data_IF_727700053861
#
_entry.id   IF_727700053861
#
_cell.length_a   1.000
_cell.length_b   1.000
_cell.length_c   1.000
_cell.angle_alpha   90.00
_cell.angle_beta   90.00
_cell.angle_gamma   90.00
#
_symmetry.space_group_name_H-M   'P 1'
#
loop_
_entity.id
_entity.type
_entity.pdbx_description
1 polymer ?
#
# COMPACT_ATOMS: atom_id res chain seq x y z
N UNK A 1 15.86 -17.79 17.66
CA UNK A 1 15.01 -16.90 18.12
C UNK A 1 13.86 -16.76 17.52
N UNK A 2 13.73 -16.21 16.12
CA UNK A 2 13.46 -15.71 15.19
C UNK A 2 12.31 -16.99 15.06
N UNK A 3 13.02 -18.28 14.88
CA UNK A 3 12.43 -19.61 14.03
C UNK A 3 11.30 -20.11 15.51
N UNK A 4 11.77 -20.20 16.42
CA UNK A 4 11.22 -20.30 17.73
C UNK A 4 9.92 -19.32 17.86
N UNK A 5 9.66 -18.14 17.73
CA UNK A 5 8.81 -16.91 17.77
C UNK A 5 7.79 -17.64 16.47
N UNK A 6 8.29 -17.75 15.70
CA UNK A 6 7.74 -18.09 14.26
C UNK A 6 6.88 -18.94 14.60
N UNK A 7 7.42 -20.54 15.26
CA UNK A 7 6.50 -22.00 15.61
C UNK A 7 5.56 -21.45 16.69
N UNK A 8 5.52 -20.93 17.64
CA UNK A 8 5.02 -20.60 18.66
C UNK A 8 3.75 -20.09 18.54
N UNK A 9 3.95 -18.83 17.55
CA UNK A 9 3.01 -17.44 17.26
C UNK A 9 2.34 -17.76 15.48
N UNK A 10 2.39 -18.96 14.73
CA UNK A 10 1.98 -18.91 13.43
C UNK A 10 0.76 -18.79 13.08
N UNK A 11 -0.04 -18.91 13.79
CA UNK A 11 -1.51 -18.95 13.56
C UNK A 11 -2.38 -17.73 14.64
N UNK A 12 -1.45 -16.78 15.19
CA UNK A 12 -1.50 -15.61 15.48
C UNK A 12 -1.58 -14.13 14.80
N UNK A 13 -2.96 -13.54 14.38
CA UNK A 13 -2.93 -12.46 13.48
C UNK A 13 -1.85 -11.52 13.37
N UNK A 14 -1.96 -10.68 14.85
CA UNK A 14 -0.69 -9.96 15.05
C UNK A 14 0.67 -10.29 14.48
N UNK A 15 1.24 -11.86 14.26
CA UNK A 15 2.23 -11.94 13.70
C UNK A 15 2.81 -11.49 12.71
N UNK A 16 1.78 -12.09 11.66
CA UNK A 16 2.09 -11.50 10.04
C UNK A 16 1.25 -10.56 10.11
N UNK A 17 1.36 -9.26 10.87
CA UNK A 17 1.15 -7.87 10.20
C UNK A 17 2.37 -7.59 11.16
N UNK A 18 2.93 -8.01 12.09
CA UNK A 18 4.71 -7.79 12.42
C UNK A 18 5.12 -8.20 11.41
N UNK A 19 5.26 -9.04 11.10
CA UNK A 19 6.42 -9.75 10.22
C UNK A 19 6.26 -9.26 8.58
N UNK A 20 5.11 -8.30 8.05
CA UNK A 20 4.81 -7.86 6.43
C UNK A 20 5.73 -6.46 6.59
N UNK A 21 6.31 -5.79 7.76
CA UNK A 21 7.22 -4.74 7.18
C UNK A 21 8.66 -5.45 7.67
N UNK A 22 8.73 -6.18 8.24
CA UNK A 22 10.40 -7.12 8.50
C UNK A 22 10.67 -8.09 7.65
N UNK A 23 10.20 -8.35 6.46
CA UNK A 23 10.18 -9.15 5.92
C UNK A 23 11.61 -9.41 5.20
N UNK A 24 11.65 -8.22 4.76
CA UNK A 24 13.57 -7.55 4.16
C UNK A 24 14.72 -8.15 5.06
N UNK A 25 14.35 -7.43 6.75
CA UNK A 25 15.57 -8.26 7.83
C UNK A 25 15.24 -9.98 7.31
N UNK A 26 14.46 -10.58 7.82
CA UNK A 26 13.40 -11.95 7.79
C UNK A 26 14.50 -12.71 6.78
N UNK A 27 14.36 -12.35 5.60
CA UNK A 27 14.80 -13.11 4.55
C UNK A 27 16.07 -13.05 4.18
N UNK A 28 16.71 -11.69 4.70
CA UNK A 28 18.74 -11.44 4.55
C UNK A 28 18.98 -12.12 5.46
N UNK A 29 18.19 -13.13 6.59
CA UNK A 29 18.84 -13.90 7.58
C UNK A 29 19.22 -15.08 6.98
N UNK A 30 18.25 -15.64 5.80
CA UNK A 30 18.55 -16.77 5.45
C UNK A 30 19.53 -17.02 4.49
N UNK A 31 20.14 -18.18 4.54
CA UNK A 31 21.50 -18.77 3.51
C UNK A 31 21.22 -18.33 2.28
N UNK A 32 21.59 -18.14 1.48
CA UNK A 32 21.57 -17.92 0.03
C UNK A 32 21.57 -18.85 -0.79
N UNK A 33 21.66 -20.11 -0.42
CA UNK A 33 21.07 -21.02 -1.11
C UNK A 33 19.94 -21.47 -1.13
N UNK A 34 18.94 -21.14 -0.08
CA UNK A 34 17.82 -21.59 0.10
C UNK A 34 17.16 -20.27 0.18
N UNK A 35 17.41 -18.69 -0.24
CA UNK A 35 16.90 -17.37 -0.05
C UNK A 35 15.89 -17.46 -0.52
N UNK A 36 15.58 -17.52 -2.03
CA UNK A 36 14.64 -17.48 -2.83
C UNK A 36 13.60 -18.26 -2.86
N UNK A 37 13.57 -19.24 -2.29
CA UNK A 37 12.53 -20.86 -2.17
C UNK A 37 12.15 -20.27 -0.66
N UNK A 38 12.56 -19.81 0.34
CA UNK A 38 12.03 -19.27 1.46
C UNK A 38 11.70 -18.15 1.69
N UNK A 39 11.65 -17.15 0.70
CA UNK A 39 11.43 -15.82 0.44
C UNK A 39 10.22 -16.19 0.05
N UNK A 40 9.80 -16.87 -0.99
CA UNK A 40 8.48 -17.30 -2.01
C UNK A 40 7.46 -17.68 -0.56
N UNK A 41 8.04 -18.57 -0.16
CA UNK A 41 7.21 -19.49 0.94
C UNK A 41 6.61 -18.63 2.00
N UNK A 42 7.80 -17.42 2.82
CA UNK A 42 7.38 -16.70 3.33
C UNK A 42 6.39 -15.70 2.84
N UNK A 43 6.23 -14.90 1.89
CA UNK A 43 5.37 -14.20 0.86
C UNK A 43 4.70 -14.97 0.55
N UNK A 44 4.35 -15.47 0.31
CA UNK A 44 2.78 -16.78 0.55
C UNK A 44 2.24 -16.45 1.62
N UNK A 45 2.32 -16.86 2.04
CA UNK A 45 2.31 -17.16 3.90
C UNK A 45 1.91 -15.73 4.15
N UNK A 46 2.23 -14.44 4.19
CA UNK A 46 1.89 -13.23 4.15
C UNK A 46 0.68 -12.95 3.53
N UNK A 47 0.82 -13.27 2.27
CA UNK A 47 -0.14 -13.24 1.51
C UNK A 47 -2.10 -14.10 2.09
N UNK A 48 -1.75 -15.11 2.22
CA UNK A 48 -2.57 -15.82 3.67
C UNK A 48 -3.48 -15.02 4.49
N UNK A 49 -2.45 -14.48 5.52
CA UNK A 49 -2.32 -14.41 6.64
C UNK A 49 -2.04 -13.21 7.29
N UNK A 50 -1.65 -12.39 6.51
CA UNK A 50 -1.84 -10.76 7.08
C UNK A 50 -3.02 -10.18 7.09
N UNK A 51 -3.76 -10.04 8.31
CA UNK A 51 -4.95 -9.28 8.34
C UNK A 51 -5.34 -7.65 7.76
N UNK A 52 -6.21 -7.79 7.35
CA UNK A 52 -6.43 -6.25 6.65
C UNK A 52 -7.39 -5.58 7.78
N UNK A 53 -7.18 -4.26 7.96
CA UNK A 53 -8.27 -3.56 8.79
C UNK A 53 -8.32 -2.00 8.50
N UNK A 54 -9.47 -1.33 8.88
CA UNK A 54 -9.30 0.03 8.10
C UNK A 54 -8.60 0.78 9.41
N UNK A 55 -8.64 0.39 10.48
CA UNK A 55 -7.80 1.35 11.47
C UNK A 55 -6.28 1.16 11.24
N UNK A 56 -5.63 0.27 10.36
CA UNK A 56 -3.98 0.14 9.77
C UNK A 56 -4.13 0.31 8.51
N UNK A 57 -4.78 0.89 7.98
CA UNK A 57 -4.85 0.69 6.19
C UNK A 57 -3.50 1.57 6.14
N UNK A 58 -2.93 2.52 6.59
CA UNK A 58 -1.82 2.98 6.14
C UNK A 58 -0.64 2.26 6.62
N UNK A 59 -0.34 1.36 7.77
CA UNK A 59 0.60 0.63 8.00
C UNK A 59 0.87 -0.76 6.94
N UNK A 60 -0.48 -1.15 6.59
CA UNK A 60 -0.90 -2.20 5.61
C UNK A 60 -0.50 -2.14 4.24
N UNK A 61 -0.87 -0.92 3.76
CA UNK A 61 -0.47 -0.35 2.52
C UNK A 61 1.66 -0.40 2.32
N UNK A 62 2.04 0.35 3.59
CA UNK A 62 3.51 0.48 4.01
C UNK A 62 4.09 -0.52 4.10
N UNK A 63 3.56 -1.74 4.77
CA UNK A 63 4.15 -2.68 4.85
C UNK A 63 4.32 -3.23 3.94
N UNK A 64 3.17 -3.62 2.52
CA UNK A 64 2.98 -4.61 1.75
C UNK A 64 3.73 -3.84 0.75
N UNK A 65 3.84 -2.85 0.26
CA UNK A 65 5.53 -1.51 0.21
C UNK A 65 6.68 -2.10 0.47
N UNK A 66 7.36 -2.31 1.64
CA UNK A 66 8.55 -2.58 2.03
C UNK A 66 8.50 -3.93 1.46
N UNK A 67 7.40 -5.32 1.38
CA UNK A 67 7.36 -6.30 0.98
C UNK A 67 7.69 -6.21 -0.18
N UNK A 68 6.83 -5.64 -1.21
CA UNK A 68 6.80 -5.98 -2.43
C UNK A 68 8.38 -5.25 -2.83
N UNK A 69 8.62 -4.98 -2.47
CA UNK A 69 10.14 -3.90 -2.94
C UNK A 69 11.48 -4.92 -3.01
N UNK A 70 11.17 -5.79 -1.58
CA UNK A 70 12.14 -7.14 -1.44
C UNK A 70 12.07 -8.20 -2.34
N UNK A 71 10.60 -8.57 -2.34
CA UNK A 71 10.40 -9.73 -3.20
C UNK A 71 10.51 -9.57 -4.66
N UNK A 72 10.69 -8.28 -4.99
CA UNK A 72 10.61 -7.73 -6.71
C UNK A 72 12.29 -7.96 -6.92
N UNK A 73 12.95 -7.55 -5.61
CA UNK A 73 14.39 -7.74 -5.85
C UNK A 73 15.27 -8.37 -5.95
N UNK A 74 14.60 -9.53 -5.11
CA UNK A 74 15.41 -11.47 -4.78
C UNK A 74 14.23 -12.05 -6.53
N UNK A 75 13.34 -11.84 -7.28
CA UNK A 75 12.71 -12.03 -8.17
C UNK A 75 13.54 -12.13 -9.24
N UNK A 76 14.01 -10.51 -9.10
CA UNK A 76 14.64 -9.89 -10.47
C UNK A 76 16.05 -10.36 -10.41
N UNK A 77 16.95 -10.52 -9.14
CA UNK A 77 18.23 -11.25 -9.14
C UNK A 77 18.56 -13.19 -9.72
N UNK A 78 17.15 -13.95 -9.64
CA UNK A 78 17.21 -14.86 -10.10
C UNK A 78 17.21 -14.77 -11.94
N UNK A 79 16.89 -13.55 -12.77
CA UNK A 79 16.58 -13.57 -14.06
C UNK A 79 17.26 -12.43 -14.55
N UNK A 80 18.62 -12.20 -14.23
CA UNK A 80 19.25 -11.13 -14.20
C UNK A 80 18.46 -9.56 -14.36
N UNK A 81 17.94 -9.29 -12.99
CA UNK A 81 17.82 -8.02 -12.88
C UNK A 81 16.30 -7.83 -14.06
N UNK A 82 15.62 -8.99 -14.84
CA UNK A 82 14.65 -8.74 -15.06
C UNK A 82 13.24 -8.70 -14.35
N UNK A 83 13.11 -7.10 -13.91
CA UNK A 83 11.81 -6.63 -13.61
C UNK A 83 10.11 -6.90 -13.74
N UNK A 84 10.22 -7.40 -14.81
CA UNK A 84 8.89 -7.61 -15.58
C UNK A 84 8.65 -9.01 -15.32
N UNK A 85 9.40 -10.26 -15.09
CA UNK A 85 9.79 -11.48 -15.54
C UNK A 85 9.34 -11.47 -13.51
N UNK A 86 9.74 -10.76 -13.10
CA UNK A 86 9.89 -10.60 -11.59
C UNK A 86 8.13 -10.10 -11.00
N UNK A 87 7.45 -9.19 -11.74
CA UNK A 87 6.38 -8.86 -11.58
C UNK A 87 5.43 -9.91 -12.08
N UNK A 88 5.52 -10.88 -13.49
CA UNK A 88 4.98 -11.84 -13.33
C UNK A 88 5.11 -12.96 -12.31
N UNK A 89 5.95 -13.36 -12.11
CA UNK A 89 6.10 -14.38 -10.46
C UNK A 89 5.15 -13.73 -9.14
N UNK A 90 5.44 -12.44 -8.68
CA UNK A 90 4.69 -11.87 -7.95
C UNK A 90 2.79 -12.31 -8.63
N UNK A 91 2.77 -11.79 -9.74
CA UNK A 91 1.24 -12.27 -9.59
C UNK A 91 1.13 -13.73 -9.84
N UNK A 92 1.34 -14.32 -10.10
CA UNK A 92 1.64 -16.13 -10.56
C UNK A 92 0.88 -16.13 -8.71
N UNK A 93 1.55 -15.89 -7.95
CA UNK A 93 1.77 -16.20 -6.63
C UNK A 93 -0.03 -15.42 -6.17
N UNK A 94 -0.07 -13.98 -6.32
CA UNK A 94 -1.42 -13.71 -6.09
C UNK A 94 -2.43 -14.51 -6.56
N UNK A 95 -2.30 -15.04 -7.59
CA UNK A 95 -3.40 -16.06 -8.41
C UNK A 95 -3.19 -17.42 -7.74
N UNK A 96 -1.82 -18.00 -7.17
CA UNK A 96 -2.29 -18.83 -5.95
C UNK A 96 -3.01 -18.60 -4.79
N UNK A 97 -2.91 -18.18 -4.37
CA UNK A 97 -3.69 -17.41 -2.89
C UNK A 97 -4.96 -17.42 -3.41
N UNK A 98 -5.71 -16.98 -4.17
CA UNK A 98 -6.80 -16.08 -4.52
C UNK A 98 -7.42 -17.61 -4.33
N UNK A 99 -7.15 -18.60 -5.10
CA UNK A 99 -7.37 -20.08 -5.19
C UNK A 99 -7.73 -20.67 -3.98
N UNK A 100 -6.78 -20.65 -3.06
CA UNK A 100 -6.59 -21.46 -1.79
C UNK A 100 -7.45 -20.52 -0.45
N UNK A 101 -7.49 -19.06 -0.48
CA UNK A 101 -8.27 -18.14 0.72
C UNK A 101 -8.38 -16.85 0.12
N UNK A 102 -9.87 -16.89 0.06
CA UNK A 102 -10.64 -15.47 0.19
C UNK A 102 -10.42 -14.93 1.09
N UNK A 103 -10.05 -14.76 1.96
CA UNK A 103 -9.01 -14.27 3.15
C UNK A 103 -8.00 -12.95 2.53
N UNK A 104 -7.24 -14.03 1.34
CA UNK A 104 -6.02 -13.28 0.86
C UNK A 104 -6.64 -11.93 0.24
N UNK A 105 -7.71 -11.33 -0.92
CA UNK A 105 -7.93 -10.93 -1.76
C UNK A 105 -7.57 -9.36 -0.75
N UNK A 106 -7.66 -9.09 -0.05
CA UNK A 106 -7.17 -7.87 0.33
C UNK A 106 -6.03 -7.07 0.50
N UNK A 107 -5.09 -8.58 0.73
CA UNK A 107 -3.51 -8.77 0.57
C UNK A 107 -3.25 -8.47 -1.19
N UNK A 108 -4.11 -9.15 -1.95
CA UNK A 108 -3.66 -9.16 -3.44
C UNK A 108 -3.88 -7.73 -4.07
N UNK A 109 -5.49 -7.16 -3.51
CA UNK A 109 -5.67 -5.84 -3.80
C UNK A 109 -4.76 -4.93 -3.28
N UNK A 110 -4.09 -4.83 -2.49
CA UNK A 110 -2.80 -3.59 -1.57
C UNK A 110 -1.27 -4.09 -2.89
N UNK A 111 -0.83 -5.10 -2.95
CA UNK A 111 0.27 -5.50 -4.04
C UNK A 111 -0.13 -5.06 -5.23
N UNK A 112 -1.40 -5.43 -6.03
CA UNK A 112 -1.53 -4.44 -7.34
C UNK A 112 -1.44 -3.43 -7.74
N UNK A 113 -1.83 -2.57 -6.53
CA UNK A 113 -1.96 -1.24 -6.20
C UNK A 113 -0.20 -1.01 -6.15
N UNK A 114 0.48 -1.67 -5.05
CA UNK A 114 1.81 -1.14 -4.72
C UNK A 114 2.77 -1.93 -5.78
N UNK A 115 3.04 -2.66 -6.82
CA UNK A 115 3.65 -3.14 -7.40
C UNK A 115 4.21 -2.15 -8.40
N UNK A 116 3.16 -1.87 -8.99
CA UNK A 116 3.12 -0.58 -10.40
C UNK A 116 4.37 0.56 -9.95
N UNK A 117 4.27 0.91 -8.52
CA UNK A 117 4.82 2.39 -7.90
C UNK A 117 6.22 1.63 -7.98
N UNK A 118 6.16 0.56 -7.30
CA UNK A 118 7.94 -0.33 -6.70
C UNK A 118 8.52 -0.40 -7.95
N UNK A 119 7.69 -1.24 -9.22
CA UNK A 119 8.48 -0.89 -10.87
C UNK A 119 8.76 0.35 -11.16
N UNK A 120 7.78 1.24 -11.17
CA UNK A 120 8.39 2.52 -11.93
C UNK A 120 9.87 3.18 -11.06
N UNK A 121 9.53 3.02 -9.76
CA UNK A 121 10.87 3.31 -8.74
C UNK A 121 11.90 3.12 -9.44
N UNK A 122 12.06 1.38 -9.61
CA UNK A 122 13.49 0.61 -9.76
C UNK A 122 13.51 0.94 -11.22
N UNK A 123 12.96 1.36 -12.15
CA UNK A 123 12.78 1.45 -13.63
C UNK A 123 14.15 3.28 -13.74
N UNK A 124 12.90 3.60 -13.11
CA UNK A 124 13.55 5.13 -12.99
C UNK A 124 15.33 5.30 -12.07
N UNK A 125 15.23 4.16 -11.79
CA UNK A 125 16.52 3.89 -10.87
C UNK A 125 18.12 3.79 -11.93
N UNK A 126 17.60 2.89 -12.61
CA UNK A 126 18.29 2.11 -13.74
C UNK A 126 17.93 2.40 -15.15
N UNK A 127 17.40 3.44 -15.43
CA UNK A 127 16.90 3.27 -17.06
C UNK A 127 17.60 4.89 -17.67
N UNK A 128 18.00 4.69 -18.89
CA UNK A 128 18.09 5.68 -19.83
C UNK A 128 16.74 6.08 -20.36
N UNK A 129 16.52 7.57 -20.91
CA UNK A 129 15.07 7.93 -21.58
C UNK A 129 14.84 6.92 -22.84
N UNK A 130 15.39 5.93 -23.21
CA UNK A 130 14.52 5.24 -24.05
C UNK A 130 14.77 3.91 -23.83
N UNK A 131 14.56 3.13 -22.94
CA UNK A 131 14.47 2.08 -22.36
C UNK A 131 13.08 2.51 -21.18
N UNK A 132 12.70 3.38 -20.67
CA UNK A 132 11.72 4.06 -19.87
C UNK A 132 10.46 4.34 -20.78
N UNK A 133 10.78 4.59 -22.21
CA UNK A 133 9.43 4.28 -23.29
C UNK A 133 8.75 3.18 -23.75
N UNK A 134 9.75 2.09 -23.61
CA UNK A 134 9.46 0.67 -23.32
C UNK A 134 8.73 -0.01 -22.60
N UNK A 135 9.67 0.77 -21.14
CA UNK A 135 8.79 0.18 -20.24
C UNK A 135 7.44 0.15 -19.89
N UNK A 136 7.29 1.94 -20.16
CA UNK A 136 5.79 2.44 -20.18
C UNK A 136 4.48 1.22 -20.98
N UNK A 137 5.19 1.51 -22.22
CA UNK A 137 4.40 0.59 -23.17
C UNK A 137 3.78 -1.06 -22.33
N UNK A 138 5.14 -1.30 -21.89
CA UNK A 138 4.72 -3.02 -21.69
C UNK A 138 3.93 -2.98 -20.25
N UNK A 139 3.51 -1.41 -19.26
CA UNK A 139 2.77 -1.29 -17.98
C UNK A 139 1.40 -1.03 -18.50
N UNK A 140 1.48 -0.14 -20.08
CA UNK A 140 0.00 0.14 -20.03
C UNK A 140 -1.10 -0.91 -19.67
N UNK A 141 -0.89 -2.00 -20.35
CA UNK A 141 -1.80 -3.48 -20.73
C UNK A 141 -2.30 -3.83 -19.24
N UNK A 142 -1.19 -3.95 -18.37
CA UNK A 142 -0.90 -4.28 -17.17
C UNK A 142 -1.31 -3.85 -16.52
N UNK A 143 -1.13 -1.89 -16.44
CA UNK A 143 -2.37 -1.40 -15.56
C UNK A 143 -3.94 -1.51 -15.76
N UNK A 144 -4.29 -1.64 -17.27
CA UNK A 144 -5.59 -1.35 -17.50
C UNK A 144 -6.40 -2.89 -16.93
N UNK A 145 -5.51 -3.49 -16.95
CA UNK A 145 -6.20 -5.30 -16.39
C UNK A 145 -6.40 -5.52 -14.78
N UNK A 146 -5.57 -4.58 -14.69
CA UNK A 146 -5.30 -4.04 -12.69
C UNK A 146 -6.94 -3.22 -12.55
N UNK A 147 -7.06 -1.81 -13.34
CA UNK A 147 -7.95 -1.33 -13.22
C UNK A 147 -9.39 -2.37 -13.47
N UNK A 148 -9.26 -3.36 -14.19
CA UNK A 148 -10.85 -4.10 -14.80
C UNK A 148 -10.69 -4.87 -13.90
N UNK A 149 -9.94 -5.34 -13.01
CA UNK A 149 -10.33 -6.53 -11.83
C UNK A 149 -10.57 -5.20 -10.51
N UNK A 150 -9.86 -4.37 -10.60
CA UNK A 150 -10.12 -3.68 -9.17
C UNK A 150 -11.55 -2.86 -9.32
N UNK A 151 -12.36 -2.28 -10.35
CA UNK A 151 -13.14 -1.52 -10.49
C UNK A 151 -14.52 -2.07 -10.34
N UNK A 152 -14.68 -3.10 -10.78
CA UNK A 152 -15.82 -4.06 -10.33
C UNK A 152 -16.10 -4.46 -8.92
N UNK A 153 -15.17 -4.32 -8.13
CA UNK A 153 -15.15 -4.39 -6.67
C UNK A 153 -15.38 -2.92 -6.17
N UNK A 154 -15.32 -1.58 -6.14
CA UNK A 154 -15.31 -0.50 -6.01
C UNK A 154 -16.72 0.46 -6.64
N UNK A 155 -16.93 0.37 -7.77
CA UNK A 155 -18.08 0.91 -8.32
C UNK A 155 -18.85 -0.21 -8.61
N UNK A 156 -20.50 -0.16 -8.14
CA UNK A 156 -21.49 -0.42 -8.33
C UNK A 156 -21.83 -0.53 -9.89
N UNK A 157 -21.88 -1.36 -10.39
CA UNK A 157 -22.53 -1.18 -11.94
C UNK A 157 -21.46 -1.16 -13.10
N UNK A 158 -20.19 -1.25 -12.75
CA UNK A 158 -18.92 -1.03 -13.72
C UNK A 158 -19.06 -2.60 -14.01
N UNK A 159 -18.88 -3.08 -15.44
CA UNK A 159 -18.49 -4.13 -15.98
C UNK A 159 -17.29 -4.03 -16.42
N UNK A 160 -16.11 -5.37 -16.81
CA UNK A 160 -14.89 -4.93 -17.45
C UNK A 160 -15.40 -5.18 -18.29
N UNK A 161 -14.64 -4.12 -19.49
CA UNK A 161 -14.60 -4.25 -20.91
C UNK A 161 -13.34 -5.07 -21.24
N UNK A 162 -12.34 -5.29 -20.63
CA UNK A 162 -11.55 -6.47 -21.01
C UNK A 162 -10.95 -7.22 -19.90
N UNK A 163 -9.58 -7.96 -20.90
CA UNK A 163 -9.35 -8.91 -19.88
C UNK A 163 -8.77 -8.25 -18.41
N UNK A 164 -9.38 -9.04 -17.69
CA UNK A 164 -8.69 -8.63 -16.05
C UNK A 164 -7.64 -9.82 -16.21
N UNK A 165 -6.53 -8.98 -14.72
CA UNK A 165 -5.50 -9.39 -14.47
C UNK A 165 -5.46 -10.62 -14.00
N UNK A 166 -6.86 -11.27 -13.20
CA UNK A 166 -7.64 -12.48 -12.53
C UNK A 166 -8.87 -12.46 -13.35
N UNK A 167 -9.17 -14.12 -13.87
CA UNK A 167 -10.15 -14.29 -13.95
C UNK A 167 -11.27 -15.07 -12.69
N UNK A 168 -11.09 -14.39 -12.02
CA UNK A 168 -11.47 -14.95 -10.08
C UNK A 168 -12.64 -14.11 -10.07
N UNK A 169 -13.81 -14.97 -9.43
CA UNK A 169 -14.62 -13.84 -8.88
C UNK A 169 -14.67 -13.55 -7.74
N UNK A 170 -14.39 -12.40 -7.33
CA UNK A 170 -14.07 -11.94 -6.03
C UNK A 170 -16.04 -11.98 -5.17
N UNK A 171 -16.24 -12.72 -4.13
CA UNK A 171 -17.40 -12.18 -3.43
C UNK A 171 -17.18 -10.93 -2.76
N UNK A 172 -17.77 -9.63 -2.74
CA UNK A 172 -17.82 -8.51 -2.13
C UNK A 172 -17.63 -8.38 -0.60
N UNK A 173 -18.48 -9.51 0.17
CA UNK A 173 -18.68 -9.69 1.29
C UNK A 173 -16.83 -9.74 1.76
N UNK A 174 -15.90 -10.31 0.81
CA UNK A 174 -14.97 -10.44 1.59
C UNK A 174 -13.67 -9.65 1.72
N UNK A 175 -14.24 -8.41 0.89
CA UNK A 175 -13.50 -7.42 0.75
C UNK A 175 -13.80 -6.22 1.51
N UNK A 176 -12.51 -5.29 2.09
CA UNK A 176 -12.55 -4.49 3.28
C UNK A 176 -12.91 -3.37 2.00
N UNK A 177 -13.80 -2.35 1.90
CA UNK A 177 -14.03 -1.72 0.77
C UNK A 177 -12.88 -0.58 0.60
N UNK A 178 -12.81 -0.19 2.08
CA UNK A 178 -11.77 1.18 2.41
C UNK A 178 -10.34 0.74 1.74
N UNK A 179 -9.85 -0.56 1.57
CA UNK A 179 -8.49 -1.11 1.13
C UNK A 179 -8.86 -1.13 -0.77
N UNK A 180 -10.26 -1.52 -0.65
CA UNK A 180 -10.28 -1.67 -2.21
C UNK A 180 -9.93 -0.19 -3.14
N UNK A 181 -10.79 0.79 -2.37
CA UNK A 181 -10.63 2.08 -2.68
C UNK A 181 -9.57 3.03 -2.69
N UNK A 182 -8.83 2.72 -1.75
CA UNK A 182 -7.34 3.29 -1.73
C UNK A 182 -6.59 2.42 -2.39
N UNK A 183 -6.74 1.27 -2.57
CA UNK A 183 -5.97 0.78 -4.17
C UNK A 183 -5.96 1.11 -5.63
N UNK A 184 -7.59 1.45 -5.42
CA UNK A 184 -7.51 2.31 -6.94
C UNK A 184 -6.90 3.19 -6.88
N UNK A 185 -7.28 4.16 -5.84
CA UNK A 185 -6.34 5.48 -5.80
C UNK A 185 -5.28 5.73 -6.00
N UNK A 186 -4.51 4.72 -4.99
CA UNK A 186 -2.72 4.52 -5.66
C UNK A 186 -2.76 4.16 -6.96
N UNK A 187 -2.93 3.30 -7.70
CA UNK A 187 -3.30 2.68 -8.83
C UNK A 187 -3.25 3.99 -9.57
N UNK A 188 -4.40 5.21 -9.73
CA UNK A 188 -4.95 5.79 -10.44
C UNK A 188 -3.31 7.38 -10.37
N UNK A 189 -2.26 7.19 -9.47
CA UNK A 189 -1.72 8.34 -9.32
C UNK A 189 -0.50 8.04 -10.09
N UNK A 190 -0.50 6.80 -10.21
CA UNK A 190 0.77 5.86 -11.22
C UNK A 190 0.23 5.62 -12.56
N UNK A 191 -0.57 5.56 -13.04
CA UNK A 191 -1.22 5.63 -13.96
C UNK A 191 -1.33 6.67 -14.71
N UNK A 192 -0.60 6.67 -16.02
CA UNK A 192 -0.99 7.82 -16.81
C UNK A 192 -2.05 8.32 -17.50
N UNK A 193 -2.33 9.03 -17.65
CA UNK A 193 -3.28 9.93 -18.75
C UNK A 193 -3.78 9.36 -19.51
N UNK A 194 -3.05 8.60 -20.64
CA UNK A 194 -3.65 7.38 -21.68
C UNK A 194 -4.43 5.84 -20.98
N UNK A 195 -4.01 5.83 -20.05
CA UNK A 195 -4.55 4.71 -19.44
C UNK A 195 -5.66 4.90 -18.62
N UNK A 196 -5.86 6.18 -18.50
CA UNK A 196 -7.12 6.65 -17.77
C UNK A 196 -8.19 6.92 -19.17
N UNK A 197 -7.79 7.31 -19.76
CA UNK A 197 -8.76 7.69 -20.57
C UNK A 197 -9.67 6.58 -21.77
N UNK A 198 -8.68 5.33 -21.17
CA UNK A 198 -9.23 4.29 -21.74
C UNK A 198 -10.75 4.17 -20.64
N UNK A 199 -10.95 4.04 -19.80
CA UNK A 199 -12.08 4.34 -18.75
C UNK A 199 -12.90 5.56 -19.03
N UNK A 200 -14.18 5.26 -18.72
CA UNK A 200 -15.10 5.96 -19.00
C UNK A 200 -14.77 7.07 -17.74
N UNK A 201 -14.83 8.27 -17.67
CA UNK A 201 -14.25 9.53 -17.31
C UNK A 201 -15.39 9.60 -15.65
N UNK A 202 -16.40 8.83 -15.77
CA UNK A 202 -17.28 9.01 -14.44
C UNK A 202 -16.84 7.82 -13.73
N UNK A 203 -15.97 7.11 -14.26
CA UNK A 203 -15.70 5.76 -13.01
C UNK A 203 -14.70 6.65 -12.27
N UNK A 204 -13.78 7.35 -12.73
CA UNK A 204 -12.83 7.70 -11.43
C UNK A 204 -13.67 9.32 -10.96
N UNK A 205 -14.54 9.71 -11.11
CA UNK A 205 -15.32 11.05 -10.68
C UNK A 205 -15.95 10.33 -9.29
N UNK A 206 -14.96 11.30 -8.35
CA UNK A 206 -14.90 11.52 -6.80
C UNK A 206 -13.41 10.21 -6.14
N UNK A 207 -13.01 9.64 -6.88
CA UNK A 207 -11.37 8.94 -6.85
C UNK A 207 -10.74 9.74 -5.84
N UNK A 208 -10.70 10.87 -5.99
CA UNK A 208 -10.01 11.63 -4.80
C UNK A 208 -10.65 11.84 -3.27
N UNK A 209 -11.98 11.21 -2.50
CA UNK A 209 -12.30 11.17 -1.68
C UNK A 209 -11.65 9.52 -0.96
N UNK A 210 -11.35 8.56 -2.16
CA UNK A 210 -10.87 7.34 -1.66
C UNK A 210 -9.25 7.56 -1.23
N UNK A 211 -8.86 9.07 -0.87
CA UNK A 211 -7.62 8.69 -0.52
C UNK A 211 -6.99 7.99 0.58
N UNK A 212 -5.95 7.27 0.78
CA UNK A 212 -5.42 6.73 2.07
C UNK A 212 -5.46 8.17 3.21
N UNK A 213 -5.90 7.54 4.32
CA UNK A 213 -6.46 8.67 5.19
C UNK A 213 -7.18 9.62 5.18
N UNK A 214 -8.00 9.25 4.21
CA UNK A 214 -9.04 11.12 4.33
C UNK A 214 -9.82 10.44 5.26
N UNK A 215 -10.63 9.34 5.45
CA UNK A 215 -11.33 8.70 6.40
C UNK A 215 -10.70 9.06 7.91
N UNK A 216 -9.71 8.63 7.84
CA UNK A 216 -8.88 8.81 9.17
C UNK A 216 -8.68 10.03 9.56
N UNK A 217 -8.17 11.13 8.66
CA UNK A 217 -8.06 12.44 8.67
C UNK A 217 -9.50 13.19 9.26
N UNK A 218 -10.74 12.65 8.66
CA UNK A 218 -11.90 12.96 9.45
C UNK A 218 -12.37 12.88 10.18
N UNK A 219 -11.96 11.41 11.28
CA UNK A 219 -11.98 11.01 12.54
C UNK A 219 -11.18 11.86 13.03
N UNK A 220 -9.99 12.13 12.81
CA UNK A 220 -9.05 12.84 14.02
C UNK A 220 -9.46 14.42 13.67
N UNK A 221 -10.30 14.81 12.75
CA UNK A 221 -11.06 16.19 12.57
C UNK A 221 -12.18 15.91 13.47
N UNK A 222 -12.61 15.02 13.39
CA UNK A 222 -14.31 15.09 14.17
C UNK A 222 -13.81 14.54 15.76
N UNK A 223 -12.56 13.94 15.66
CA UNK A 223 -12.51 14.16 17.15
C UNK A 223 -11.15 14.52 17.86
N UNK A 224 -10.79 15.35 17.00
CA UNK A 224 -9.97 16.76 17.22
C UNK A 224 -11.54 17.89 17.88
N UNK A 225 -12.68 18.05 16.93
CA UNK A 225 -13.72 18.91 17.29
C UNK A 225 -14.53 18.45 18.75
N UNK A 226 -14.55 17.38 18.50
CA UNK A 226 -15.09 16.46 20.29
C UNK A 226 -14.65 16.95 21.18
N UNK A 227 -13.26 16.67 21.32
CA UNK A 227 -12.22 17.40 22.20
C UNK A 227 -12.17 18.88 22.62
N UNK A 228 -12.09 19.48 21.44
CA UNK A 228 -12.56 20.96 21.27
C UNK A 228 -13.84 20.98 21.91
N UNK A 229 -14.83 20.83 21.78
CA UNK A 229 -16.40 20.68 22.60
C UNK A 229 -16.34 20.37 24.11
N UNK A 230 -15.86 19.15 24.50
CA UNK A 230 -15.48 18.60 25.90
C UNK A 230 -14.50 19.79 26.40
N UNK A 231 -13.72 20.10 25.69
CA UNK A 231 -12.88 21.27 26.61
C UNK A 231 -13.27 22.54 27.24
N UNK A 232 -14.55 22.89 25.79
CA UNK A 232 -15.47 24.21 25.67
C UNK A 232 -16.48 23.96 27.49
N UNK A 233 -16.72 22.81 27.49
CA UNK A 233 -17.77 22.17 28.35
C UNK A 233 -17.42 21.52 29.64
N UNK A 234 -16.63 20.83 29.99
CA UNK A 234 -16.09 19.94 30.94
C UNK A 234 -14.70 19.81 31.53
N UNK A 235 -14.44 20.13 32.65
CA UNK A 235 -12.76 19.79 33.24
C UNK A 235 -11.71 21.21 33.93
N UNK A 236 -10.97 20.50 34.62
CA UNK A 236 -10.45 21.32 35.48
C UNK A 236 -9.12 21.31 35.03
N UNK A 237 -7.95 22.41 35.32
CA UNK A 237 -6.98 22.65 34.59
C UNK A 237 -5.92 21.54 34.77
N UNK A 238 -5.68 20.06 35.67
CA UNK A 238 -5.02 18.99 35.50
C UNK A 238 -5.25 18.15 34.34
N UNK A 239 -6.48 17.95 34.06
CA UNK A 239 -6.96 17.45 32.57
C UNK A 239 -6.62 17.74 31.43
N UNK A 240 -6.82 19.47 31.38
CA UNK A 240 -5.89 19.98 30.27
C UNK A 240 -4.38 19.92 30.21
N UNK A 241 -3.52 19.52 31.08
CA UNK A 241 -2.64 19.63 30.63
C UNK A 241 -1.85 18.12 30.55
N UNK A 242 -2.40 17.58 30.92
CA UNK A 242 -2.37 16.03 30.91
C UNK A 242 -2.39 15.62 29.25
N UNK A 243 -3.42 16.02 28.97
CA UNK A 243 -4.28 15.69 27.60
C UNK A 243 -3.36 16.50 26.93
N UNK A 244 -2.90 17.77 27.02
CA UNK A 244 -1.89 18.82 25.59
C UNK A 244 -0.57 18.07 26.17
N UNK A 245 0.03 17.08 26.76
CA UNK A 245 1.15 16.87 27.15
C UNK A 245 1.37 15.37 26.05
N UNK A 246 0.11 14.76 26.08
CA UNK A 246 -0.31 13.45 25.52
C UNK A 246 -0.25 13.65 23.92
N UNK A 247 -0.77 14.76 23.49
CA UNK A 247 -1.09 15.42 22.11
C UNK A 247 0.55 16.15 21.54
N UNK A 248 0.83 16.63 22.56
CA UNK A 248 2.45 16.85 22.00
C UNK A 248 3.18 15.61 21.52
N UNK A 249 2.70 14.49 22.62
CA UNK A 249 3.92 13.46 22.44
C UNK A 249 3.81 12.39 21.38
N UNK A 250 2.08 12.48 20.84
CA UNK A 250 1.78 12.37 19.96
C UNK A 250 2.21 12.70 18.27
N UNK A 251 2.08 14.27 18.54
CA UNK A 251 2.75 14.64 17.40
C UNK A 251 4.37 14.66 17.32
N UNK A 252 4.81 14.97 18.31
CA UNK A 252 6.57 14.63 17.88
C UNK A 252 6.67 13.13 17.70
N UNK A 253 6.19 12.19 17.90
CA UNK A 253 6.12 10.52 17.13
C UNK A 253 6.19 10.63 15.81
N UNK A 254 4.64 11.10 15.74
CA UNK A 254 4.46 11.62 14.06
C UNK A 254 5.09 12.09 13.68
N UNK A 255 5.96 13.43 13.24
CA UNK A 255 6.86 13.76 12.93
C UNK A 255 8.24 12.82 12.90
N UNK A 256 8.72 12.46 14.06
CA UNK A 256 9.95 11.45 13.96
C UNK A 256 9.70 10.46 13.17
N UNK A 257 7.98 9.50 13.10
CA UNK A 257 8.21 8.00 11.98
C UNK A 257 7.74 8.88 10.78
N UNK A 258 7.89 10.07 10.26
CA UNK A 258 7.93 10.55 8.97
C UNK A 258 9.00 11.45 9.00
N UNK A 259 10.21 11.48 9.79
CA UNK A 259 11.53 11.99 9.48
C UNK A 259 12.48 10.94 9.21
N UNK A 260 11.88 9.85 9.93
CA UNK A 260 12.60 8.87 10.06
C UNK A 260 12.18 7.45 8.42
N UNK A 261 11.24 7.71 7.95
CA UNK A 261 10.63 7.73 6.78
C UNK A 261 11.41 8.53 5.30
N UNK A 262 11.50 9.28 5.49
CA UNK A 262 12.29 10.79 4.85
C UNK A 262 14.21 10.60 4.93
N UNK A 263 14.76 10.05 5.34
CA UNK A 263 16.16 9.74 5.85
C UNK A 263 16.85 8.91 4.53
N UNK A 264 15.93 8.10 3.16
CA UNK A 264 16.28 7.26 1.90
C UNK A 264 15.72 8.43 1.31
N UNK A 265 17.11 9.28 0.70
CA UNK A 265 17.29 9.75 -0.39
C UNK A 265 16.12 10.60 -1.35
N UNK A 266 16.08 12.18 -0.85
CA UNK A 266 16.04 12.70 -1.80
C UNK A 266 15.58 14.54 -1.56
N UNK A 267 16.52 15.35 -1.21
CA UNK A 267 15.62 16.49 -0.64
C UNK A 267 15.15 17.86 -1.44
N UNK A 268 15.40 17.65 -3.00
CA UNK A 268 14.71 18.40 -4.23
C UNK A 268 13.21 18.55 -4.34
N UNK A 269 12.93 17.11 -4.29
CA UNK A 269 10.97 16.85 -4.32
C UNK A 269 10.63 17.09 -3.25
N UNK A 270 10.87 17.29 -1.91
CA UNK A 270 10.09 17.64 -0.54
C UNK A 270 10.01 18.97 -0.67
N UNK A 271 10.89 19.69 -1.75
CA UNK A 271 10.45 21.20 -1.09
C UNK A 271 9.30 21.95 -1.78
N UNK A 272 9.20 20.78 -3.36
CA UNK A 272 7.98 20.97 -3.77
C UNK A 272 6.64 20.87 -3.07
N UNK A 273 7.02 19.32 -2.48
CA UNK A 273 5.81 18.94 -1.61
C UNK A 273 5.39 19.60 -0.22
N UNK A 274 6.45 20.29 0.37
CA UNK A 274 6.26 21.15 1.35
C UNK A 274 5.66 22.94 0.74
N UNK A 275 6.42 23.13 -0.26
CA UNK A 275 5.56 24.38 -0.78
C UNK A 275 3.74 24.05 -0.85
N UNK A 276 3.47 23.15 -1.35
CA UNK A 276 2.22 22.81 -1.83
C UNK A 276 1.10 22.52 -0.19
N UNK A 277 1.82 22.03 0.39
CA UNK A 277 1.17 21.87 2.00
C UNK A 277 1.13 22.46 2.88
N UNK A 278 2.18 23.81 2.89
CA UNK A 278 2.22 24.92 3.39
C UNK A 278 1.49 26.38 2.51
N UNK A 279 1.22 26.10 1.89
CA UNK A 279 0.01 27.08 0.85
C UNK A 279 -1.42 26.68 1.07
N UNK A 280 -1.40 25.60 1.49
CA UNK A 280 -2.63 24.90 1.85
C UNK A 280 -3.08 25.26 3.14
N UNK A 281 -2.61 24.88 3.73
CA UNK A 281 -2.37 25.21 5.40
C UNK A 281 -2.69 26.83 5.53
N UNK A 282 -2.02 27.79 4.84
CA UNK A 282 -2.31 29.42 5.24
C UNK A 282 -2.94 29.54 4.59
N UNK A 283 -4.00 29.24 3.43
CA UNK A 283 -4.95 29.94 2.95
C UNK A 283 -6.72 29.13 3.22
N UNK A 284 -6.35 28.63 4.38
CA UNK A 284 -7.41 27.50 4.95
C UNK A 284 -7.19 28.44 6.29
N UNK A 285 -6.72 29.00 7.06
CA UNK A 285 -7.16 29.77 7.85
C UNK A 285 -7.05 31.27 8.10
#
# INVERSE_FOLDING_TARGET
MYDTLLVTNQESPWMWAATLPLFGAIVSSIPASRGTLQATKTFRRLLREVPAKDDTLIQFFAGWRVCVSEILKIYSSVKQNNYIWARDQIIEECKRVLQQSVMSVNNVIAILSVLPVELKRVFNEFSNSADASSFDSNMRSWIVSVFEFLLPIVSLGYQATSKQIFSIDITTASVILSVARSAVWLLRQFASKDDVQYFNPTVFQGIEEWRIAKEVVLLYLVFKIFLKTIFLHYLSWIHLVTCYICFKILIKWLRLYYHSSLNYHDKTSVRASFSVLYTLVRHNL
#
